data_IF_745915732691
#
_entry.id   IF_745915732691
#
_cell.length_a   1.000
_cell.length_b   1.000
_cell.length_c   1.000
_cell.angle_alpha   90.00
_cell.angle_beta   90.00
_cell.angle_gamma   90.00
#
_symmetry.space_group_name_H-M   'P 1'
#
loop_
_entity.id
_entity.type
_entity.pdbx_description
1 polymer ?
#
# COMPACT_ATOMS: atom_id res chain seq x y z
N UNK A 1 21.27 -0.79 -20.07
CA UNK A 1 20.64 -0.14 -19.53
C UNK A 1 20.87 1.65 -20.11
N UNK A 2 19.69 2.60 -20.29
CA UNK A 2 20.52 3.58 -20.98
C UNK A 2 19.84 4.06 -22.36
N UNK A 3 18.25 4.05 -22.17
CA UNK A 3 17.47 4.43 -23.05
C UNK A 3 18.22 5.69 -24.01
N UNK A 4 17.84 6.05 -25.22
CA UNK A 4 18.26 7.57 -25.29
C UNK A 4 17.16 8.52 -24.50
N UNK A 5 15.97 8.01 -24.17
CA UNK A 5 14.56 8.98 -24.35
C UNK A 5 13.55 8.09 -23.29
N UNK A 6 12.82 8.61 -23.22
CA UNK A 6 11.68 7.99 -22.50
C UNK A 6 10.73 6.91 -22.93
N UNK A 7 10.64 7.37 -24.57
CA UNK A 7 10.19 6.29 -25.28
C UNK A 7 10.68 5.02 -25.57
N UNK A 8 12.47 5.18 -25.16
CA UNK A 8 12.82 3.76 -25.21
C UNK A 8 12.87 3.06 -23.65
N UNK A 9 12.38 3.31 -22.66
CA UNK A 9 11.91 3.00 -21.61
C UNK A 9 11.34 1.95 -21.30
N UNK A 10 10.04 2.07 -21.73
CA UNK A 10 9.26 1.18 -21.89
C UNK A 10 8.84 0.31 -23.00
N UNK A 11 9.55 -0.12 -23.72
CA UNK A 11 9.82 -0.95 -24.89
C UNK A 11 9.81 -2.20 -24.35
N UNK A 12 10.39 -2.82 -23.40
CA UNK A 12 10.01 -4.34 -22.80
C UNK A 12 8.38 -4.40 -22.23
N UNK A 13 8.23 -3.34 -21.80
CA UNK A 13 6.58 -3.43 -21.33
C UNK A 13 5.69 -3.60 -22.52
N UNK A 14 5.92 -2.41 -23.65
CA UNK A 14 5.10 -3.13 -24.79
C UNK A 14 5.31 -4.20 -25.64
N UNK A 15 6.30 -5.18 -25.21
CA UNK A 15 6.42 -6.03 -25.86
C UNK A 15 5.69 -7.11 -25.57
N UNK A 16 5.49 -6.98 -24.15
CA UNK A 16 4.53 -7.98 -22.82
C UNK A 16 3.16 -7.84 -23.25
N UNK A 17 2.97 -6.43 -22.77
CA UNK A 17 2.02 -6.11 -22.11
C UNK A 17 1.01 -5.33 -22.82
N UNK A 18 1.20 -4.38 -23.89
CA UNK A 18 0.80 -3.40 -24.65
C UNK A 18 1.13 -2.08 -24.49
N UNK A 19 0.10 -1.23 -25.34
CA UNK A 19 0.81 0.31 -25.27
C UNK A 19 0.82 0.40 -23.67
N UNK A 20 1.60 1.85 -23.20
CA UNK A 20 2.25 2.04 -21.94
C UNK A 20 0.62 3.02 -21.62
N UNK A 21 -0.14 3.29 -22.24
CA UNK A 21 -1.21 3.76 -21.56
C UNK A 21 -2.58 3.34 -22.79
N UNK A 22 -3.67 2.59 -21.70
CA UNK A 22 -5.02 2.06 -22.22
C UNK A 22 -5.74 1.71 -21.44
N UNK A 23 -7.10 1.12 -22.11
CA UNK A 23 -8.52 1.31 -21.33
C UNK A 23 -9.08 0.01 -21.21
N UNK A 24 -9.98 -0.34 -21.04
CA UNK A 24 -10.39 -1.41 -21.54
C UNK A 24 -11.87 -1.58 -20.14
N UNK A 25 -13.16 -2.43 -20.35
CA UNK A 25 -14.50 -2.76 -19.32
C UNK A 25 -14.42 -4.35 -19.30
N UNK A 26 -14.74 -4.43 -18.03
CA UNK A 26 -14.62 -5.89 -17.45
C UNK A 26 -15.61 -5.67 -16.20
N UNK A 27 -16.89 -6.19 -17.01
CA UNK A 27 -18.14 -6.59 -16.38
C UNK A 27 -19.01 -4.85 -16.24
N UNK A 28 -18.95 -4.15 -15.20
CA UNK A 28 -19.39 -2.85 -14.59
C UNK A 28 -18.48 -1.88 -14.76
N UNK A 29 -16.90 -2.30 -14.26
CA UNK A 29 -15.84 -1.62 -14.09
C UNK A 29 -14.97 -1.14 -15.71
N UNK A 30 -14.63 0.18 -15.33
CA UNK A 30 -13.37 1.06 -16.19
C UNK A 30 -12.41 0.38 -15.68
N UNK A 31 -11.03 0.27 -16.49
CA UNK A 31 -9.82 0.31 -16.16
C UNK A 31 -9.34 0.81 -16.93
N UNK A 32 -8.39 1.92 -16.19
CA UNK A 32 -7.23 2.69 -17.07
C UNK A 32 -5.61 2.10 -16.70
N UNK A 33 -5.09 1.79 -17.49
CA UNK A 33 -3.37 1.49 -17.32
C UNK A 33 -2.56 2.73 -17.76
N UNK A 34 -1.48 3.12 -16.91
CA UNK A 34 -0.91 4.43 -17.36
C UNK A 34 0.55 4.20 -16.54
N UNK A 35 1.54 4.37 -17.76
CA UNK A 35 2.92 4.43 -17.43
C UNK A 35 3.11 5.85 -17.18
N UNK A 36 3.49 6.19 -15.39
CA UNK A 36 3.63 6.92 -14.63
C UNK A 36 5.44 7.19 -14.47
N UNK A 37 6.09 6.68 -15.03
CA UNK A 37 7.43 6.35 -14.58
C UNK A 37 8.28 6.76 -15.44
N UNK A 38 8.20 8.26 -15.59
CA UNK A 38 8.84 9.10 -16.23
C UNK A 38 10.37 9.16 -16.20
N UNK A 39 10.93 8.75 -17.45
CA UNK A 39 12.31 8.39 -17.62
C UNK A 39 13.23 9.47 -18.07
N UNK A 40 14.25 10.18 -17.28
CA UNK A 40 14.44 11.49 -17.63
C UNK A 40 16.12 11.07 -18.24
N UNK A 41 16.83 10.03 -18.33
CA UNK A 41 17.93 9.87 -18.92
C UNK A 41 19.08 10.21 -18.30
N UNK A 42 19.05 10.51 -16.73
CA UNK A 42 19.96 10.79 -16.07
C UNK A 42 20.49 9.63 -15.23
N UNK A 43 21.53 8.78 -15.98
CA UNK A 43 21.21 7.43 -15.25
C UNK A 43 20.23 6.61 -14.79
N UNK A 44 20.35 6.53 -14.10
CA UNK A 44 18.80 5.43 -13.11
C UNK A 44 17.72 6.55 -13.05
N UNK A 45 17.38 7.93 -13.50
CA UNK A 45 16.66 8.79 -12.28
C UNK A 45 15.03 8.88 -13.69
N UNK A 46 14.09 8.41 -12.61
CA UNK A 46 12.93 9.00 -13.42
C UNK A 46 12.17 9.85 -12.52
N UNK A 47 10.87 10.58 -13.00
CA UNK A 47 10.07 10.91 -11.55
C UNK A 47 8.36 10.54 -11.92
N UNK A 48 7.62 10.41 -10.94
CA UNK A 48 5.92 10.13 -11.15
C UNK A 48 5.49 11.45 -11.86
N UNK A 49 5.24 11.06 -13.23
CA UNK A 49 4.60 12.29 -14.15
C UNK A 49 3.92 11.52 -14.81
N UNK A 50 2.85 12.51 -15.34
CA UNK A 50 1.91 11.92 -16.41
C UNK A 50 1.88 12.70 -17.47
N UNK A 51 2.20 12.52 -19.12
CA UNK A 51 2.56 13.68 -19.82
C UNK A 51 0.89 14.22 -20.96
N UNK A 52 1.02 15.15 -20.92
CA UNK A 52 -0.08 15.81 -21.49
C UNK A 52 -0.63 15.50 -23.26
N UNK A 53 -0.11 14.43 -23.49
CA UNK A 53 -0.77 13.25 -24.73
C UNK A 53 -1.42 12.29 -23.61
N UNK A 54 -1.00 11.36 -22.43
CA UNK A 54 -1.70 10.65 -22.21
C UNK A 54 -2.89 11.12 -21.48
N UNK A 55 -2.86 12.40 -20.78
CA UNK A 55 -4.12 13.42 -19.81
C UNK A 55 -4.92 13.29 -21.02
N UNK A 56 -4.56 14.09 -22.34
CA UNK A 56 -5.79 14.06 -23.19
C UNK A 56 -6.76 12.94 -23.46
N UNK A 57 -5.70 11.69 -24.07
CA UNK A 57 -6.17 10.42 -24.70
C UNK A 57 -6.79 10.28 -23.29
N UNK A 58 -6.75 10.24 -21.80
CA UNK A 58 -7.61 10.05 -20.67
C UNK A 58 -9.24 10.79 -20.87
N UNK A 59 -8.80 12.22 -20.72
CA UNK A 59 -10.09 12.55 -20.87
C UNK A 59 -11.10 12.11 -22.09
N UNK A 60 -10.30 12.08 -23.27
CA UNK A 60 -11.13 11.86 -24.10
C UNK A 60 -11.93 10.03 -24.27
N UNK A 61 -10.97 9.82 -23.40
CA UNK A 61 -11.35 7.99 -23.17
C UNK A 61 -12.82 8.16 -21.78
N UNK A 62 -12.49 8.62 -20.83
CA UNK A 62 -13.79 8.67 -19.84
C UNK A 62 -14.70 9.41 -20.47
N UNK A 63 -14.87 10.25 -21.69
CA UNK A 63 -15.78 11.03 -21.89
C UNK A 63 -16.64 9.97 -22.27
N UNK A 64 -16.57 8.85 -22.99
CA UNK A 64 -17.52 7.58 -23.21
C UNK A 64 -18.13 6.64 -21.99
N UNK A 65 -17.28 7.07 -20.54
CA UNK A 65 -17.21 5.76 -19.41
C UNK A 65 -18.63 7.58 -18.53
N UNK A 66 -19.45 6.28 -18.41
CA UNK A 66 -20.84 6.97 -17.51
C UNK A 66 -20.26 6.71 -15.95
N UNK A 67 -20.75 7.81 -15.46
CA UNK A 67 -20.73 8.22 -13.96
C UNK A 67 -20.76 7.35 -12.95
N UNK A 68 -21.79 6.33 -12.57
CA UNK A 68 -22.01 4.95 -12.32
C UNK A 68 -21.12 4.14 -12.59
N UNK A 69 -19.98 3.91 -13.50
CA UNK A 69 -19.10 2.95 -13.35
C UNK A 69 -18.22 3.26 -12.31
N UNK A 70 -17.41 2.09 -12.00
CA UNK A 70 -16.15 1.62 -11.12
C UNK A 70 -15.27 2.05 -11.59
N UNK A 71 -14.30 2.63 -11.76
CA UNK A 71 -13.36 3.47 -12.29
C UNK A 71 -11.81 2.78 -11.83
N UNK A 72 -11.26 2.37 -12.45
CA UNK A 72 -9.68 1.64 -11.49
C UNK A 72 -8.77 2.29 -12.31
N UNK A 73 -7.56 3.32 -12.23
CA UNK A 73 -6.94 3.61 -12.44
C UNK A 73 -5.42 2.50 -12.21
N UNK A 74 -4.42 1.69 -13.15
CA UNK A 74 -3.54 0.98 -12.90
C UNK A 74 -2.21 1.67 -13.24
N UNK A 75 -1.38 2.22 -12.13
CA UNK A 75 0.15 2.83 -12.38
C UNK A 75 1.02 2.29 -11.58
N UNK A 76 2.33 2.67 -11.95
CA UNK A 76 3.64 2.19 -11.07
C UNK A 76 3.84 3.14 -9.75
N UNK A 77 4.25 4.70 -10.23
CA UNK A 77 4.59 5.51 -9.11
C UNK A 77 3.18 5.80 -8.37
N UNK A 78 3.11 5.88 -6.67
CA UNK A 78 1.86 6.71 -5.86
C UNK A 78 1.02 7.64 -7.00
N UNK A 79 0.15 8.18 -6.49
CA UNK A 79 -0.36 9.57 -6.78
C UNK A 79 -0.36 10.47 -5.93
N UNK A 80 -0.57 10.00 -4.30
CA UNK A 80 0.20 10.48 -3.10
C UNK A 80 -0.24 9.54 -1.95
N UNK A 81 0.77 9.49 -1.21
CA UNK A 81 0.99 8.83 0.34
C UNK A 81 0.69 9.39 1.16
N UNK A 82 -0.31 10.82 0.77
CA UNK A 82 -1.21 11.22 2.08
C UNK A 82 -2.30 12.14 1.43
N UNK A 83 -3.36 11.85 2.35
CA UNK A 83 -4.38 12.61 2.10
C UNK A 83 -4.59 13.81 1.24
N UNK A 84 -3.67 14.65 1.67
CA UNK A 84 -4.09 16.11 1.23
C UNK A 84 -2.38 16.17 0.30
N UNK A 85 -3.07 16.43 -1.20
CA UNK A 85 -1.48 16.79 -1.83
C UNK A 85 -0.61 18.00 -1.44
N UNK A 86 0.43 17.56 -1.38
CA UNK A 86 2.03 18.48 -0.56
C UNK A 86 2.00 18.98 -1.68
N UNK A 87 2.60 19.75 -1.75
CA UNK A 87 3.71 20.40 -2.60
C UNK A 87 5.22 19.83 -2.81
N UNK A 88 5.30 18.95 -4.17
CA UNK A 88 5.93 17.61 -4.78
C UNK A 88 7.34 18.77 -5.55
N UNK A 89 8.32 17.90 -4.11
CA UNK A 89 9.79 18.54 -4.55
C UNK A 89 10.52 17.50 -5.61
N UNK A 90 9.89 16.93 -6.69
CA UNK A 90 10.38 15.59 -7.25
C UNK A 90 10.56 14.60 -6.57
N UNK A 91 9.48 14.23 -5.20
CA UNK A 91 9.24 13.21 -4.58
C UNK A 91 9.41 11.88 -5.63
N UNK A 92 10.16 10.87 -5.23
CA UNK A 92 10.51 9.66 -6.01
C UNK A 92 9.37 8.89 -6.07
N UNK A 93 9.06 8.73 -4.59
CA UNK A 93 7.45 7.97 -4.56
C UNK A 93 6.24 9.13 -4.57
N UNK A 94 6.04 9.44 -5.42
CA UNK A 94 4.81 10.17 -5.87
C UNK A 94 4.93 10.61 -7.39
N UNK A 95 3.62 10.88 -7.89
CA UNK A 95 3.94 11.38 -8.87
C UNK A 95 3.02 12.79 -8.86
N UNK A 96 4.52 13.76 -9.44
CA UNK A 96 4.14 15.03 -9.41
C UNK A 96 3.02 15.99 -9.40
N UNK A 97 2.17 15.39 -11.07
CA UNK A 97 0.98 16.05 -11.38
C UNK A 97 -0.08 15.53 -11.08
N UNK A 98 -0.09 14.99 -10.42
CA UNK A 98 -1.43 14.07 -9.58
C UNK A 98 -3.07 14.68 -9.92
N UNK A 99 -2.73 15.90 -9.24
CA UNK A 99 -3.96 17.30 -9.41
C UNK A 99 -4.80 16.86 -10.52
N UNK A 100 -3.91 16.80 -11.65
CA UNK A 100 -5.34 16.82 -13.41
C UNK A 100 -5.79 15.23 -13.24
N UNK A 101 -5.07 14.15 -12.30
CA UNK A 101 -5.84 12.89 -12.59
C UNK A 101 -7.15 13.20 -11.34
N UNK A 102 -6.97 13.25 -10.15
CA UNK A 102 -7.96 13.64 -9.50
C UNK A 102 -9.05 14.73 -9.98
N UNK A 103 -8.65 15.62 -10.62
CA UNK A 103 -10.06 16.39 -11.46
C UNK A 103 -10.64 15.78 -12.68
N UNK A 104 -9.87 14.62 -13.61
CA UNK A 104 -10.68 13.74 -14.42
C UNK A 104 -11.34 12.72 -13.43
N UNK A 105 -10.72 12.06 -12.62
CA UNK A 105 -11.54 11.10 -11.84
C UNK A 105 -12.87 11.84 -11.18
N UNK A 106 -12.82 12.86 -11.01
CA UNK A 106 -14.22 13.55 -10.05
C UNK A 106 -15.93 13.26 -10.56
N UNK A 107 -16.55 12.62 -9.63
CA UNK A 107 -18.05 12.24 -9.99
C UNK A 107 -17.78 10.59 -10.25
N UNK A 108 -16.57 9.88 -10.53
CA UNK A 108 -16.63 8.76 -10.24
C UNK A 108 -16.44 7.90 -8.85
N UNK A 109 -16.85 6.62 -8.12
CA UNK A 109 -16.13 6.51 -7.89
C UNK A 109 -14.88 5.46 -8.15
N UNK A 110 -13.69 6.15 -8.10
CA UNK A 110 -12.57 5.82 -8.64
C UNK A 110 -11.35 5.10 -7.70
N UNK A 111 -10.58 4.29 -8.14
CA UNK A 111 -9.52 3.17 -7.04
C UNK A 111 -8.17 3.50 -8.26
N UNK A 112 -7.26 3.66 -6.99
CA UNK A 112 -5.99 3.93 -7.89
C UNK A 112 -5.39 2.68 -7.27
N UNK A 113 -4.53 1.82 -8.29
CA UNK A 113 -3.98 0.43 -7.91
C UNK A 113 -1.78 1.38 -8.26
N UNK A 114 -1.26 1.35 -7.09
CA UNK A 114 -0.03 1.72 -7.31
C UNK A 114 1.14 0.72 -7.07
N UNK A 115 1.96 0.90 -6.79
CA UNK A 115 3.25 -0.18 -6.47
C UNK A 115 4.26 0.87 -6.09
N UNK A 116 5.87 0.27 -6.66
CA UNK A 116 7.44 1.57 -6.40
C UNK A 116 7.54 1.13 -4.86
N UNK A 117 6.77 1.49 -3.60
CA UNK A 117 7.45 1.71 -2.24
C UNK A 117 8.05 0.51 -2.14
N UNK A 118 7.41 -0.73 -2.65
CA UNK A 118 7.44 -1.89 -1.72
C UNK A 118 6.91 -2.17 0.30
N UNK A 119 6.14 -0.65 0.36
CA UNK A 119 5.42 -1.11 1.40
C UNK A 119 4.02 -1.26 0.95
N UNK A 120 2.98 -1.47 2.07
CA UNK A 120 1.76 -1.90 1.49
C UNK A 120 0.78 -0.30 2.50
N UNK A 121 -0.07 0.07 2.23
CA UNK A 121 -0.77 1.68 2.36
C UNK A 121 -1.70 1.94 1.29
N UNK A 122 -3.17 2.24 2.05
CA UNK A 122 -3.91 2.45 1.58
C UNK A 122 -4.46 4.34 1.71
N UNK A 123 -4.72 4.68 1.23
CA UNK A 123 -4.87 6.52 1.10
C UNK A 123 -6.52 6.86 0.95
N UNK A 124 -7.03 7.06 1.86
CA UNK A 124 -8.85 7.32 1.52
C UNK A 124 -8.18 8.84 1.76
N UNK A 125 -8.84 9.58 -0.18
CA UNK A 125 -8.38 10.58 0.17
C UNK A 125 -9.64 11.76 0.29
N UNK A 126 -10.53 11.28 -0.50
CA UNK A 126 -12.53 11.38 0.23
C UNK A 126 -13.30 10.48 -0.51
N UNK A 127 -14.77 10.21 -0.84
CA UNK A 127 -15.61 9.07 -0.67
C UNK A 127 -15.73 8.84 -1.72
N UNK A 128 -14.69 9.32 -2.91
CA UNK A 128 -15.17 8.32 -4.17
C UNK A 128 -13.56 8.17 -4.93
N UNK A 129 -12.40 8.84 -4.28
CA UNK A 129 -11.13 8.11 -4.19
C UNK A 129 -9.99 7.73 -3.16
N UNK A 130 -9.78 6.69 -3.36
CA UNK A 130 -8.93 5.88 -2.94
C UNK A 130 -8.06 5.28 -3.91
N UNK A 131 -6.71 5.15 -3.46
CA UNK A 131 -5.18 4.57 -3.72
C UNK A 131 -4.69 3.35 -2.72
N UNK A 132 -4.52 2.13 -3.58
CA UNK A 132 -3.75 1.06 -2.96
C UNK A 132 -3.06 0.98 -3.59
N UNK A 133 -1.80 1.36 -2.49
CA UNK A 133 -0.42 1.01 -2.96
C UNK A 133 -0.08 -0.28 -2.33
N UNK A 134 0.69 -1.58 -2.96
CA UNK A 134 0.37 -2.61 -3.26
C UNK A 134 1.80 -2.96 -2.57
N UNK A 135 2.16 -3.75 -1.38
CA UNK A 135 3.42 -3.83 -1.06
C UNK A 135 4.51 -5.29 -1.93
N UNK A 136 5.61 -5.07 -2.16
CA UNK A 136 6.39 -6.14 -2.94
C UNK A 136 5.85 -7.54 -2.82
N UNK A 137 6.21 -8.08 -4.52
CA UNK A 137 5.96 -9.63 -4.12
C UNK A 137 7.39 -10.19 -4.12
N UNK A 138 8.61 -9.64 -3.98
CA UNK A 138 10.05 -9.65 -3.95
C UNK A 138 10.03 -9.63 -2.01
N UNK A 139 9.33 -8.58 -1.40
CA UNK A 139 9.70 -8.63 0.09
C UNK A 139 10.58 -7.10 -0.43
N UNK A 140 11.77 -7.53 0.66
CA UNK A 140 12.59 -6.79 1.06
C UNK A 140 13.90 -7.30 0.16
N UNK A 141 13.84 -7.41 -1.05
CA UNK A 141 14.35 -7.43 -2.59
C UNK A 141 14.69 -8.75 -2.87
N UNK A 142 14.22 -9.68 -2.45
CA UNK A 142 14.81 -10.95 -1.45
C UNK A 142 15.54 -11.60 -0.73
N UNK A 143 15.98 -10.63 -0.25
CA UNK A 143 16.47 -10.49 1.07
C UNK A 143 15.65 -11.55 2.47
N UNK A 144 14.16 -11.10 2.18
CA UNK A 144 13.82 -11.32 3.53
C UNK A 144 12.13 -11.58 2.87
N UNK A 145 11.10 -12.23 3.74
CA UNK A 145 9.53 -12.53 3.31
C UNK A 145 8.74 -11.67 3.87
N UNK A 146 9.29 -10.53 4.26
CA UNK A 146 8.52 -9.23 4.56
C UNK A 146 9.16 -8.06 3.79
N UNK A 147 8.35 -7.02 3.22
CA UNK A 147 8.55 -5.86 3.13
C UNK A 147 9.30 -4.81 3.70
N UNK A 148 9.93 -3.72 3.55
CA UNK A 148 10.80 -2.78 5.04
C UNK A 148 9.37 -2.16 5.56
N UNK A 149 8.40 -2.07 5.43
CA UNK A 149 7.29 -2.12 6.95
C UNK A 149 6.66 -3.19 7.10
N UNK A 150 7.38 -4.32 7.14
CA UNK A 150 6.99 -5.74 7.93
C UNK A 150 5.93 -6.71 7.11
N UNK A 151 5.10 -5.34 6.04
CA UNK A 151 4.51 -6.64 5.38
C UNK A 151 4.57 -7.80 4.54
N UNK A 152 4.04 -8.85 4.90
CA UNK A 152 4.40 -9.89 4.17
C UNK A 152 4.50 -10.35 2.82
N UNK A 153 5.52 -10.49 2.11
CA UNK A 153 5.28 -10.56 0.66
C UNK A 153 3.89 -11.06 -0.20
N UNK A 154 3.17 -10.37 -1.12
CA UNK A 154 1.76 -11.00 -1.07
C UNK A 154 0.99 -9.82 -2.61
N UNK A 155 0.09 -10.43 -2.70
CA UNK A 155 -0.69 -9.03 -3.51
C UNK A 155 -1.85 -8.94 -2.85
N UNK A 156 -2.76 -7.90 -3.39
CA UNK A 156 -4.42 -7.59 -3.38
C UNK A 156 -5.07 -8.42 -4.38
N UNK A 157 -6.32 -8.97 -3.90
CA UNK A 157 -7.22 -9.06 -3.76
C UNK A 157 -8.60 -8.07 -4.08
N UNK A 158 -8.86 -7.86 -5.33
CA UNK A 158 -10.28 -7.19 -5.80
C UNK A 158 -11.54 -7.82 -6.31
N UNK A 159 -12.14 -7.90 -5.13
CA UNK A 159 -13.88 -8.38 -6.07
C UNK A 159 -14.59 -7.29 -6.28
N UNK A 160 -14.97 -7.09 -7.49
CA UNK A 160 -15.67 -6.29 -8.27
C UNK A 160 -17.19 -7.15 -8.81
N UNK A 161 -18.04 -6.35 -7.81
CA UNK A 161 -19.49 -7.29 -7.85
C UNK A 161 -20.57 -5.65 -8.49
N UNK A 162 -20.72 -5.40 -9.50
CA UNK A 162 -21.51 -4.39 -10.14
C UNK A 162 -20.57 -2.89 -10.42
N UNK A 163 -21.16 -2.16 -8.94
CA UNK A 163 -20.18 -1.17 -8.87
C UNK A 163 -19.96 -1.07 -7.09
N UNK A 164 -20.12 -1.86 -6.46
CA UNK A 164 -19.13 -2.12 -5.46
C UNK A 164 -17.91 -3.27 -5.36
N UNK A 165 -17.18 -2.83 -4.49
CA UNK A 165 -15.55 -3.13 -4.37
C UNK A 165 -15.50 -3.78 -2.95
N UNK A 166 -14.77 -4.78 -2.56
CA UNK A 166 -14.48 -5.78 -1.89
C UNK A 166 -12.63 -5.62 -1.94
N UNK A 167 -11.97 -5.40 -0.73
CA UNK A 167 -10.29 -5.89 -1.37
C UNK A 167 -9.54 -6.33 -0.14
N UNK A 168 -8.75 -6.91 -0.35
CA UNK A 168 -8.16 -7.67 1.05
C UNK A 168 -6.31 -8.11 0.42
N UNK A 169 -5.88 -8.06 1.31
CA UNK A 169 -4.68 -8.28 1.11
C UNK A 169 -3.94 -9.97 1.04
N UNK A 170 -3.19 -10.68 -0.07
CA UNK A 170 -3.12 -11.63 0.75
C UNK A 170 -1.72 -12.27 0.45
N UNK A 171 -1.12 -12.56 1.78
CA UNK A 171 0.29 -12.72 2.19
C UNK A 171 0.43 -14.16 1.40
N UNK A 172 1.66 -13.92 0.77
CA UNK A 172 1.82 -15.49 0.19
C UNK A 172 2.47 -16.34 1.28
N UNK A 173 2.24 -17.54 1.21
CA UNK A 173 2.40 -18.47 1.87
C UNK A 173 1.58 -18.74 3.23
N UNK A 174 0.24 -17.90 3.67
CA UNK A 174 -0.34 -17.28 4.72
C UNK A 174 -1.68 -17.67 4.25
N UNK A 175 -2.78 -18.17 5.24
CA UNK A 175 -4.07 -17.97 4.90
C UNK A 175 -4.59 -16.74 4.87
N UNK A 176 -5.52 -16.56 3.91
CA UNK A 176 -6.51 -15.09 3.94
C UNK A 176 -6.51 -14.38 5.08
N UNK A 177 -6.81 -15.09 6.31
CA UNK A 177 -7.13 -14.34 7.66
C UNK A 177 -5.65 -14.05 8.41
N UNK A 178 -4.83 -14.07 7.76
CA UNK A 178 -3.38 -13.42 8.07
C UNK A 178 -3.48 -11.98 7.69
N UNK A 179 -3.63 -10.79 8.53
CA UNK A 179 -3.86 -9.58 7.94
C UNK A 179 -3.08 -8.91 9.05
N UNK A 180 -2.79 -9.20 9.90
CA UNK A 180 -1.59 -8.62 10.87
C UNK A 180 -0.57 -9.26 11.69
N UNK A 181 0.28 -8.80 12.01
CA UNK A 181 1.28 -10.01 13.04
C UNK A 181 1.06 -8.60 14.62
N UNK A 182 1.19 -9.59 15.56
CA UNK A 182 1.54 -9.37 17.05
C UNK A 182 2.41 -9.30 17.58
N UNK A 183 3.41 -8.25 17.96
CA UNK A 183 4.58 -8.50 18.70
C UNK A 183 4.47 -7.79 20.50
N UNK A 184 5.18 -9.08 21.18
CA UNK A 184 4.97 -9.01 22.76
C UNK A 184 5.57 -7.69 23.17
N UNK A 185 5.44 -7.06 24.31
CA UNK A 185 6.00 -5.93 24.83
C UNK A 185 7.96 -6.49 24.75
N UNK A 186 8.50 -5.48 24.99
CA UNK A 186 10.11 -5.59 24.75
C UNK A 186 10.20 -5.33 23.38
N UNK A 187 9.06 -5.78 22.08
CA UNK A 187 9.51 -5.71 20.51
C UNK A 187 10.03 -4.19 19.89
N UNK A 188 9.38 -3.03 20.51
CA UNK A 188 9.89 -2.04 20.12
C UNK A 188 10.43 -1.34 21.11
N UNK A 189 11.19 -0.67 20.21
CA UNK A 189 12.43 0.63 21.00
C UNK A 189 11.50 1.90 21.89
N UNK A 190 10.82 2.24 20.36
CA UNK A 190 10.27 3.29 20.64
C UNK A 190 8.94 2.98 21.90
N UNK A 191 8.11 1.79 21.72
CA UNK A 191 7.38 1.25 23.12
C UNK A 191 7.70 0.07 23.81
N UNK A 192 8.62 0.11 24.39
CA UNK A 192 9.62 -0.94 25.18
C UNK A 192 8.33 -2.00 26.20
N UNK A 193 7.28 -1.07 26.81
CA UNK A 193 6.27 -1.44 27.78
C UNK A 193 5.49 -2.39 26.93
N UNK A 194 5.12 -2.18 25.53
CA UNK A 194 3.95 -2.50 25.24
C UNK A 194 3.80 -3.18 23.88
N UNK A 195 2.69 -4.06 23.81
CA UNK A 195 2.29 -5.16 23.04
C UNK A 195 2.24 -4.04 21.53
N UNK A 196 2.52 -4.93 20.04
CA UNK A 196 2.05 -3.94 18.75
C UNK A 196 1.76 -4.86 18.29
N UNK A 197 1.12 -3.99 17.20
CA UNK A 197 0.07 -4.97 16.08
C UNK A 197 0.67 -4.42 14.63
N UNK A 198 1.02 -4.80 13.64
CA UNK A 198 1.35 -4.20 12.38
C UNK A 198 -0.21 -4.85 11.29
N UNK A 199 -0.80 -3.97 11.13
CA UNK A 199 -2.00 -4.01 10.38
C UNK A 199 -1.97 -3.68 9.34
N UNK A 200 -1.16 -4.36 8.58
CA UNK A 200 -0.54 -4.09 6.97
C UNK A 200 -1.61 -3.02 6.23
N UNK A 201 -2.90 -3.79 5.87
CA UNK A 201 -4.04 -3.31 4.80
C UNK A 201 -5.06 -2.22 5.40
N UNK A 202 -4.35 -1.75 6.56
CA UNK A 202 -5.32 -0.70 7.37
C UNK A 202 -5.60 0.45 6.52
N UNK A 203 -7.14 0.78 6.82
CA UNK A 203 -7.55 2.28 6.95
C UNK A 203 -8.58 2.83 7.72
N UNK A 204 -8.54 3.60 7.55
CA UNK A 204 -9.51 4.09 8.89
C UNK A 204 -11.18 4.10 9.28
N UNK A 205 -11.52 3.51 8.45
CA UNK A 205 -12.79 2.38 8.65
C UNK A 205 -12.56 0.91 9.70
N UNK A 206 -10.91 0.82 9.47
CA UNK A 206 -11.07 -0.73 10.14
C UNK A 206 -10.82 -0.35 12.01
N UNK A 207 -10.40 -1.25 12.40
CA UNK A 207 -10.62 -1.43 14.74
C UNK A 207 -9.62 -2.30 14.62
N UNK A 208 -9.18 -2.02 15.70
CA UNK A 208 -7.82 -3.05 16.54
C UNK A 208 -8.16 -3.23 18.14
N UNK A 209 -8.49 -3.83 18.27
CA UNK A 209 -8.77 -4.12 19.73
C UNK A 209 -7.57 -5.06 20.39
N UNK A 210 -8.20 -4.87 21.63
CA UNK A 210 -7.14 -6.15 22.59
C UNK A 210 -7.88 -6.75 23.77
N UNK A 211 -7.56 -7.39 24.24
CA UNK A 211 -8.07 -8.02 25.36
C UNK A 211 -6.60 -9.09 25.90
N UNK A 212 -7.16 -8.60 27.63
CA UNK A 212 -6.14 -9.09 28.57
C UNK A 212 -6.59 -10.32 29.18
N UNK A 213 -6.16 -11.73 28.75
CA UNK A 213 -7.02 -12.91 30.05
C UNK A 213 -8.42 -12.83 29.32
N UNK A 214 -8.80 -12.54 28.58
CA UNK A 214 -9.74 -12.52 28.01
C UNK A 214 -10.84 -11.32 27.97
N UNK A 215 -11.09 -10.63 29.11
CA UNK A 215 -11.55 -8.96 29.24
C UNK A 215 -10.79 -7.97 27.97
N UNK A 216 -12.07 -7.66 27.46
CA UNK A 216 -11.79 -6.40 26.65
C UNK A 216 -11.32 -5.25 27.45
N UNK A 217 -9.87 -4.94 26.82
CA UNK A 217 -8.98 -3.40 27.35
C UNK A 217 -9.37 -2.66 26.51
N UNK A 218 -9.76 -2.57 25.78
CA UNK A 218 -10.24 -1.04 24.46
C UNK A 218 -9.45 -1.04 23.00
N UNK A 219 -9.50 -0.57 22.53
CA UNK A 219 -9.11 0.18 21.30
C UNK A 219 -7.58 0.33 21.00
N UNK A 220 -6.48 -0.23 20.48
CA UNK A 220 -5.23 -0.01 20.35
C UNK A 220 -4.71 1.66 19.77
N UNK A 221 -3.74 1.95 20.21
CA UNK A 221 -3.23 3.22 19.43
C UNK A 221 -2.67 3.35 18.40
N UNK A 222 -3.14 3.99 17.53
CA UNK A 222 -2.47 3.89 15.86
C UNK A 222 -1.34 4.66 16.50
N UNK A 223 -0.01 4.60 15.53
CA UNK A 223 1.23 5.60 15.67
C UNK A 223 1.83 5.04 14.51
N UNK A 224 2.82 6.37 14.27
CA UNK A 224 3.86 6.05 13.08
C UNK A 224 5.23 5.51 13.76
N UNK A 225 5.82 4.53 13.30
CA UNK A 225 7.12 4.08 13.44
C UNK A 225 7.81 3.02 12.66
N UNK A 226 8.75 2.15 13.17
CA UNK A 226 9.26 1.18 11.91
C UNK A 226 8.47 -0.07 12.97
N UNK A 227 8.09 -1.04 12.08
CA UNK A 227 7.74 -2.78 11.96
C UNK A 227 9.17 -3.23 12.96
N UNK A 228 9.01 -3.72 14.28
CA UNK A 228 9.72 -4.14 14.85
C UNK A 228 10.60 -5.29 13.95
N UNK A 229 10.11 -6.13 12.87
CA UNK A 229 11.17 -7.21 12.41
C UNK A 229 11.43 -6.42 11.12
N UNK A 230 11.10 -5.64 10.51
CA UNK A 230 11.66 -5.09 9.70
C UNK A 230 12.54 -4.49 10.12
N UNK A 231 12.53 -3.61 10.63
CA UNK A 231 13.56 -2.80 12.06
C UNK A 231 14.74 -3.73 12.03
N UNK A 232 14.85 -4.85 12.56
CA UNK A 232 15.61 -6.14 12.85
C UNK A 232 16.56 -6.68 11.82
N UNK A 233 15.63 -6.90 10.66
CA UNK A 233 16.06 -7.52 9.57
C UNK A 233 16.86 -6.53 8.50
N UNK A 234 16.72 -5.21 8.27
CA UNK A 234 17.10 -3.82 8.20
C UNK A 234 18.17 -3.60 8.83
N UNK A 235 18.00 -3.67 10.01
CA UNK A 235 19.84 -3.42 10.68
C UNK A 235 20.71 -4.46 10.64
N UNK A 236 20.30 -5.65 9.99
CA UNK A 236 21.13 -6.65 9.97
C UNK A 236 21.88 -6.55 8.52
N UNK A 237 22.63 -6.03 8.06
CA UNK A 237 23.67 -5.72 7.06
C UNK A 237 24.37 -6.87 6.39
N UNK A 238 24.76 -7.68 6.88
CA UNK A 238 24.91 -9.04 6.53
C UNK A 238 24.00 -9.93 5.73
N UNK A 239 22.82 -9.70 6.19
CA UNK A 239 21.60 -10.23 5.74
C UNK A 239 20.71 -9.69 4.38
N UNK A 240 20.52 -8.57 4.69
CA UNK A 240 20.19 -7.67 3.41
C UNK A 240 21.03 -7.34 2.22
N UNK A 241 22.73 -7.28 2.67
CA UNK A 241 23.27 -7.34 1.89
C UNK A 241 23.47 -5.52 1.25
N UNK A 242 22.78 -4.71 1.46
CA UNK A 242 23.10 -3.29 0.61
C UNK A 242 22.90 -2.59 1.60
N UNK A 243 23.57 -1.50 1.67
CA UNK A 243 23.57 -0.10 2.75
C UNK A 243 22.20 0.34 2.57
N UNK A 244 21.48 0.78 1.40
CA UNK A 244 20.14 1.74 1.29
C UNK A 244 19.50 0.86 1.48
N UNK A 245 19.20 -0.26 1.77
CA UNK A 245 17.97 -0.94 2.03
C UNK A 245 18.04 -0.59 3.62
N UNK A 246 16.87 -0.39 3.73
CA UNK A 246 16.61 0.36 5.45
C UNK A 246 14.81 0.08 5.71
N UNK A 247 14.79 0.16 6.96
CA UNK A 247 13.63 -0.16 7.36
C UNK A 247 12.91 1.49 6.68
N UNK A 248 11.27 1.36 6.74
CA UNK A 248 10.67 2.70 6.67
C UNK A 248 9.98 2.61 7.47
N UNK A 249 9.26 4.21 7.60
CA UNK A 249 7.87 4.58 8.63
C UNK A 249 6.69 4.21 8.17
N UNK A 250 5.77 3.22 8.90
CA UNK A 250 4.67 2.94 8.53
C UNK A 250 3.83 3.55 9.27
N UNK A 251 2.36 3.93 9.22
CA UNK A 251 1.17 4.55 9.73
C UNK A 251 0.18 3.25 10.22
N UNK A 252 0.58 2.05 9.73
CA UNK A 252 -0.32 0.94 9.87
C UNK A 252 -0.07 -0.03 11.66
N UNK A 253 0.73 0.50 12.37
CA UNK A 253 1.06 0.56 13.38
C UNK A 253 0.38 0.47 14.77
N UNK A 254 -0.06 -0.15 15.41
CA UNK A 254 -0.87 -0.21 17.18
C UNK A 254 -0.19 -0.54 18.17
N UNK A 255 -0.32 0.17 19.47
CA UNK A 255 0.47 -0.24 20.59
C UNK A 255 -0.46 -0.06 21.55
N UNK A 256 -0.29 -1.02 22.75
CA UNK A 256 -1.15 -0.60 23.97
C UNK A 256 -0.24 -1.37 25.43
N UNK A 257 -0.46 -0.68 25.99
CA UNK A 257 0.01 -1.42 27.01
C UNK A 257 -0.53 -2.21 28.22
N UNK A 258 -0.11 -3.43 27.98
CA UNK A 258 -0.56 -4.18 29.04
C UNK A 258 -0.67 -4.11 30.37
N UNK A 259 -1.83 -4.04 31.15
CA UNK A 259 -1.60 -4.07 32.75
C UNK A 259 -0.73 -5.57 33.58
N UNK A 260 -0.81 -6.51 33.01
CA UNK A 260 -0.08 -7.58 33.73
C UNK A 260 0.71 -7.70 32.40
N UNK A 261 2.35 -7.88 33.07
CA UNK A 261 3.17 -8.58 32.33
C UNK A 261 3.62 -9.41 31.45
N UNK A 262 2.27 -10.43 32.45
CA UNK A 262 2.68 -12.34 31.80
C UNK A 262 1.08 -12.73 31.87
N UNK A 263 0.17 -11.48 30.86
CA UNK A 263 -0.81 -12.03 30.73
C UNK A 263 -1.08 -12.94 29.31
N UNK A 264 -2.36 -13.18 28.98
CA UNK A 264 -2.51 -13.93 27.63
C UNK A 264 -3.10 -12.90 27.00
N UNK A 265 -2.28 -12.04 25.75
CA UNK A 265 -2.82 -11.32 25.12
C UNK A 265 -3.52 -11.75 23.89
N UNK A 266 -4.68 -11.06 24.00
CA UNK A 266 -5.75 -11.70 22.00
C UNK A 266 -5.81 -10.24 21.77
N UNK A 267 -5.22 -10.01 20.49
CA UNK A 267 -5.33 -8.71 19.37
C UNK A 267 -6.09 -9.23 18.27
N UNK A 268 -7.04 -8.36 18.09
CA UNK A 268 -8.84 -8.66 17.14
C UNK A 268 -8.68 -7.25 16.30
N UNK A 269 -8.50 -7.40 15.11
CA UNK A 269 -8.50 -6.83 13.77
C UNK A 269 -10.33 -6.89 13.24
N UNK A 270 -11.02 -5.91 13.27
CA UNK A 270 -11.40 -5.79 12.37
C UNK A 270 -12.39 -4.85 11.20
N UNK A 271 -11.84 -5.62 10.11
CA UNK A 271 -11.72 -4.78 8.88
C UNK A 271 -13.16 -3.92 8.37
N UNK A 272 -12.60 -2.78 7.21
CA UNK A 272 -13.99 -2.49 6.70
C UNK A 272 -15.52 -3.07 6.32
N UNK A 273 -15.18 -4.29 6.14
CA UNK A 273 -15.65 -5.06 5.61
C UNK A 273 -16.46 -6.17 7.10
N UNK A 274 -16.12 -5.70 7.93
CA UNK A 274 -16.64 -6.35 8.74
C UNK A 274 -16.21 -7.51 9.24
N UNK A 275 -15.23 -7.99 8.59
CA UNK A 275 -14.45 -9.86 8.79
C UNK A 275 -13.35 -9.48 10.14
N UNK A 276 -13.04 -10.62 10.91
CA UNK A 276 -12.51 -9.82 12.15
C UNK A 276 -11.42 -10.95 11.98
N UNK A 277 -10.14 -10.49 12.31
CA UNK A 277 -9.22 -11.49 12.66
C UNK A 277 -7.92 -11.48 13.82
N UNK A 278 -7.88 -12.64 14.58
CA UNK A 278 -7.18 -12.50 15.34
C UNK A 278 -6.01 -13.42 16.01
N UNK A 279 -5.18 -12.76 16.65
CA UNK A 279 -3.52 -13.43 16.78
C UNK A 279 -3.51 -13.44 18.78
N UNK A 280 -3.46 -14.33 19.54
CA UNK A 280 -2.57 -14.48 20.71
C UNK A 280 -1.54 -14.51 20.81
N UNK A 281 -0.48 -13.57 21.67
CA UNK A 281 0.45 -14.02 22.11
C UNK A 281 0.40 -14.02 23.57
N UNK A 282 1.62 -14.74 23.86
CA UNK A 282 2.28 -14.66 25.46
C UNK A 282 3.01 -13.23 25.22
N UNK A 283 2.77 -12.69 26.60
CA UNK A 283 3.76 -11.59 26.96
C UNK A 283 4.43 -11.86 28.20
N UNK A 284 5.76 -12.14 27.29
CA UNK A 284 7.17 -13.13 28.47
C UNK A 284 7.93 -11.84 28.56
#
# INVERSE_FOLDING_TARGET
YGGRTFEYSYRTFESYFGPIYYSFNKGKAHYIVLDNCFYVNRDYQYIGYIDERTFAWLEKDLSYVSRDKLVFVVMHIPSSLQKKLRYNTLDQDETVNTAALYKLLEGYNAHIISGHTHFNTNVYFNDSLMEHNTAAVCGTWWRADINVDGTPRGYGIYEVNGDQLKWIYKSAGYPLEHQFHAYPAGSSDEYPSDIIANVWNWDDLWKVEWYENGQRMGEMQKYKGYDPMAKAICSDKEKVKYDWISPVLTEHLFHATPHNPNARIKIKVTDRFGNVYTQTIENK
#
